data_IF_723174544938
#
_entry.id   IF_723174544938
#
_cell.length_a   1.000
_cell.length_b   1.000
_cell.length_c   1.000
_cell.angle_alpha   90.00
_cell.angle_beta   90.00
_cell.angle_gamma   90.00
#
_symmetry.space_group_name_H-M   'P 1'
#
loop_
_entity.id
_entity.type
_entity.pdbx_description
1 polymer ?
#
# COMPACT_ATOMS: atom_id res chain seq x y z
N UNK A 1 10.48 -12.06 9.15
CA UNK A 1 10.92 -11.65 8.66
C UNK A 1 11.44 -12.57 7.14
N UNK A 2 10.47 -13.59 7.30
CA UNK A 2 11.15 -14.78 6.25
C UNK A 2 10.36 -13.87 4.69
N UNK A 3 9.39 -13.32 5.05
CA UNK A 3 8.26 -12.99 3.69
C UNK A 3 9.50 -11.64 3.26
N UNK A 4 9.91 -10.91 3.54
CA UNK A 4 10.44 -9.81 3.07
C UNK A 4 12.06 -10.22 2.69
N UNK A 5 12.88 -11.01 2.97
CA UNK A 5 13.92 -11.69 2.14
C UNK A 5 13.42 -12.31 1.54
N UNK A 6 12.15 -13.55 1.24
CA UNK A 6 11.91 -14.08 -0.21
C UNK A 6 11.79 -12.67 -0.88
N UNK A 7 10.97 -11.96 -0.32
CA UNK A 7 10.76 -10.80 -1.75
C UNK A 7 11.70 -10.27 -2.28
N UNK A 8 12.61 -9.84 -1.32
CA UNK A 8 13.85 -8.97 -1.62
C UNK A 8 15.05 -9.56 -2.74
N UNK A 9 14.78 -11.18 -2.52
CA UNK A 9 15.60 -12.19 -3.16
C UNK A 9 15.15 -12.53 -4.77
N UNK A 10 13.87 -12.33 -4.90
CA UNK A 10 12.45 -12.05 -5.67
C UNK A 10 13.05 -11.17 -6.40
N UNK A 11 13.19 -9.73 -6.30
CA UNK A 11 13.23 -8.74 -6.45
C UNK A 11 14.89 -8.73 -7.17
N UNK A 12 15.45 -8.72 -6.88
CA UNK A 12 16.96 -8.79 -7.05
C UNK A 12 16.82 -9.40 -8.47
N UNK A 13 16.76 -11.04 -8.68
CA UNK A 13 16.37 -11.78 -9.59
C UNK A 13 15.94 -11.41 -10.99
N UNK A 14 14.92 -10.36 -11.00
CA UNK A 14 14.05 -10.01 -11.95
C UNK A 14 14.05 -8.88 -11.96
N UNK A 15 15.47 -7.82 -11.66
CA UNK A 15 15.46 -5.97 -11.06
C UNK A 15 15.56 -5.68 -12.94
N UNK A 16 16.12 -6.36 -13.57
CA UNK A 16 16.34 -5.72 -15.04
C UNK A 16 15.28 -6.04 -15.78
N UNK A 17 14.14 -7.20 -15.75
CA UNK A 17 12.99 -7.10 -16.31
C UNK A 17 11.87 -6.60 -16.32
N UNK A 18 11.57 -6.04 -14.87
CA UNK A 18 10.39 -5.53 -13.88
C UNK A 18 10.50 -3.99 -14.98
N UNK A 19 8.69 -3.29 -14.89
CA UNK A 19 8.69 -2.10 -15.48
C UNK A 19 9.95 -1.09 -14.38
N UNK A 20 9.54 -0.51 -14.90
CA UNK A 20 10.36 0.92 -13.92
C UNK A 20 9.26 2.07 -12.79
N UNK A 21 8.22 1.48 -13.24
CA UNK A 21 7.19 2.11 -12.00
C UNK A 21 6.49 0.90 -11.06
N UNK A 22 6.87 -0.54 -11.41
CA UNK A 22 6.66 -1.85 -10.62
C UNK A 22 6.71 -1.62 -9.41
N UNK A 23 6.03 -1.75 -8.36
CA UNK A 23 6.42 -1.71 -7.08
C UNK A 23 6.01 -2.97 -6.48
N UNK A 24 6.56 -3.31 -5.09
CA UNK A 24 5.58 -4.49 -4.13
C UNK A 24 5.21 -4.04 -3.09
N UNK A 25 3.93 -4.11 -2.41
CA UNK A 25 3.66 -3.78 -1.36
C UNK A 25 3.89 -4.93 0.04
N UNK A 26 4.15 -4.82 0.93
CA UNK A 26 4.49 -5.96 2.04
C UNK A 26 4.14 -5.22 2.97
N UNK A 27 3.28 -5.96 3.72
CA UNK A 27 2.28 -5.83 5.15
C UNK A 27 3.23 -5.77 6.19
N UNK A 28 3.24 -4.75 7.15
CA UNK A 28 4.44 -5.21 8.55
C UNK A 28 3.43 -5.30 9.50
N UNK A 29 3.46 -6.73 10.15
CA UNK A 29 3.29 -6.99 11.19
C UNK A 29 3.36 -6.21 12.58
N UNK A 30 2.19 -5.84 13.79
CA UNK A 30 2.00 -5.71 14.81
C UNK A 30 2.91 -5.72 15.70
N UNK A 31 3.56 -6.95 15.65
CA UNK A 31 4.64 -6.83 16.76
C UNK A 31 5.57 -5.83 16.40
N UNK A 32 6.13 -5.65 14.68
CA UNK A 32 7.55 -4.89 14.95
C UNK A 32 7.21 -3.40 15.36
N UNK A 33 6.41 -3.24 15.53
CA UNK A 33 5.99 -1.80 16.67
C UNK A 33 6.14 -2.24 18.10
N UNK A 34 7.06 -3.23 18.46
CA UNK A 34 7.31 -3.29 19.97
C UNK A 34 8.85 -2.41 20.14
N UNK A 35 9.72 -2.66 18.69
CA UNK A 35 11.12 -2.35 18.46
C UNK A 35 11.26 -1.94 17.08
N UNK A 36 10.68 -0.41 16.81
CA UNK A 36 10.05 -0.13 15.43
C UNK A 36 11.99 0.14 14.90
N UNK A 37 12.89 0.63 15.63
CA UNK A 37 14.37 1.15 15.48
C UNK A 37 14.70 -0.55 14.75
N UNK A 38 14.69 -1.62 15.68
CA UNK A 38 15.26 -2.66 15.22
C UNK A 38 14.97 -3.14 13.92
N UNK A 39 13.51 -2.80 14.08
CA UNK A 39 12.88 -3.47 12.71
C UNK A 39 13.34 -2.78 11.06
N UNK A 40 13.40 -1.37 11.16
CA UNK A 40 14.45 -0.87 10.22
C UNK A 40 15.47 -0.76 10.08
N UNK A 41 16.35 -0.79 11.01
CA UNK A 41 17.71 -1.29 10.85
C UNK A 41 17.55 -3.37 9.84
N UNK A 42 17.11 -3.93 10.42
CA UNK A 42 16.81 -5.13 10.01
C UNK A 42 16.33 -5.36 8.38
N UNK A 43 15.44 -4.10 8.28
CA UNK A 43 15.13 -4.33 6.84
C UNK A 43 16.08 -3.78 6.03
N UNK A 44 17.07 -2.27 6.45
CA UNK A 44 18.24 -1.66 5.64
C UNK A 44 19.46 -3.03 5.66
N UNK A 45 19.66 -3.92 6.58
CA UNK A 45 20.56 -4.84 6.31
C UNK A 45 19.74 -5.95 5.19
N UNK A 46 18.57 -6.01 5.08
CA UNK A 46 18.23 -7.06 4.22
C UNK A 46 18.46 -6.09 2.63
N UNK A 47 18.22 -4.90 2.75
CA UNK A 47 17.71 -4.10 1.26
C UNK A 47 19.64 -4.10 0.67
N UNK A 48 20.09 -3.90 1.84
CA UNK A 48 21.88 -4.09 1.03
C UNK A 48 22.56 -5.53 0.71
N UNK A 49 21.91 -6.51 1.58
CA UNK A 49 22.21 -7.95 0.86
C UNK A 49 21.73 -8.16 -0.13
N UNK A 50 20.47 -7.51 -0.67
CA UNK A 50 20.36 -8.31 -2.22
C UNK A 50 19.86 -6.82 -3.01
N UNK A 51 20.50 -5.97 -2.67
CA UNK A 51 21.01 -4.78 -3.59
C UNK A 51 19.87 -4.02 -3.55
N UNK A 52 18.17 -4.40 -3.42
CA UNK A 52 16.80 -3.90 -3.76
C UNK A 52 17.05 -2.41 -4.07
N UNK A 53 16.58 -1.91 -5.04
CA UNK A 53 15.88 -0.82 -5.23
C UNK A 53 14.78 -0.20 -4.46
N UNK A 54 15.03 0.46 -3.32
CA UNK A 54 13.79 0.71 -2.17
C UNK A 54 12.61 1.68 -2.86
N UNK A 55 12.93 2.29 -4.00
CA UNK A 55 11.70 2.56 -4.69
C UNK A 55 10.29 1.50 -5.52
N UNK A 56 10.93 0.42 -5.08
CA UNK A 56 10.01 -0.51 -6.05
C UNK A 56 9.16 -0.79 -4.59
N UNK A 57 9.82 -0.21 -3.01
CA UNK A 57 9.12 -1.26 -2.17
C UNK A 57 7.81 -0.02 -1.22
N UNK A 58 6.90 -0.69 -1.28
CA UNK A 58 5.90 -0.05 -0.32
C UNK A 58 5.60 -0.70 0.71
N UNK A 59 5.71 -0.23 2.29
CA UNK A 59 5.49 -1.22 3.57
C UNK A 59 3.83 -0.81 3.79
N UNK A 60 2.80 -1.66 4.26
CA UNK A 60 1.45 -1.85 4.31
C UNK A 60 1.35 -1.51 6.21
N UNK A 61 0.61 -0.71 6.92
CA UNK A 61 0.21 -0.33 8.10
C UNK A 61 -1.01 -0.28 8.11
N UNK A 62 -2.14 -0.98 8.42
CA UNK A 62 -3.25 -0.92 8.71
C UNK A 62 -3.11 0.34 9.65
N UNK A 63 -4.93 0.78 9.57
CA UNK A 63 -4.89 1.61 10.08
C UNK A 63 -5.37 1.49 11.14
N UNK A 64 -5.81 0.69 12.34
CA UNK A 64 -6.19 -0.10 13.60
C UNK A 64 -4.62 -0.25 14.24
N UNK A 65 -3.47 -0.46 13.83
CA UNK A 65 -2.29 -0.51 14.26
C UNK A 65 -1.82 0.70 13.85
N UNK A 66 -1.96 1.73 13.17
CA UNK A 66 -1.77 3.28 13.37
C UNK A 66 -2.31 3.87 14.44
N UNK A 67 -3.64 3.60 14.67
CA UNK A 67 -3.92 4.42 16.14
C UNK A 67 -3.93 3.99 17.27
N UNK A 68 -3.86 2.72 17.60
CA UNK A 68 -3.71 1.69 18.21
C UNK A 68 -1.65 2.17 18.70
N UNK A 69 -0.78 2.42 18.22
CA UNK A 69 0.50 2.43 18.34
C UNK A 69 0.81 4.08 17.52
N UNK A 70 0.32 5.02 17.26
CA UNK A 70 0.79 6.05 16.61
C UNK A 70 2.05 6.69 16.77
N UNK A 71 2.93 6.70 17.84
CA UNK A 71 4.19 7.10 17.85
C UNK A 71 5.57 6.20 17.84
N UNK A 72 4.81 4.78 18.00
CA UNK A 72 6.00 3.65 17.52
C UNK A 72 6.00 3.81 15.62
N UNK A 73 4.89 3.79 14.96
CA UNK A 73 4.39 3.73 13.90
C UNK A 73 5.28 4.86 13.48
N UNK A 74 4.92 6.32 14.19
CA UNK A 74 5.73 7.30 13.24
C UNK A 74 7.22 7.41 13.71
N UNK A 75 7.70 6.88 14.62
CA UNK A 75 9.15 6.25 14.50
C UNK A 75 9.66 5.87 13.46
N UNK A 76 9.05 4.60 13.63
CA UNK A 76 8.97 3.69 11.78
C UNK A 76 9.37 4.02 10.73
N UNK A 77 8.26 4.83 10.53
CA UNK A 77 7.66 5.80 9.49
C UNK A 77 8.84 6.73 9.03
N UNK A 78 9.45 7.49 9.94
CA UNK A 78 10.58 8.63 9.77
C UNK A 78 11.82 7.93 9.55
N UNK A 79 11.93 6.46 10.08
CA UNK A 79 13.65 5.69 9.76
C UNK A 79 13.14 4.79 8.18
N UNK A 80 11.95 4.58 7.99
CA UNK A 80 12.06 3.91 6.67
C UNK A 80 12.15 4.82 5.32
N UNK A 81 11.47 6.19 5.68
CA UNK A 81 11.64 6.89 4.68
C UNK A 81 12.75 7.90 4.83
N UNK A 82 13.36 7.93 5.44
CA UNK A 82 15.19 8.10 5.53
C UNK A 82 15.93 7.21 4.51
N UNK A 83 15.53 6.66 3.76
CA UNK A 83 16.16 5.55 3.00
C UNK A 83 14.78 5.21 1.70
N UNK A 84 13.87 6.42 1.29
CA UNK A 84 13.00 6.45 0.63
C UNK A 84 11.98 5.19 0.14
N UNK A 85 12.11 4.75 1.26
CA UNK A 85 10.79 3.78 0.88
C UNK A 85 9.36 4.34 1.37
N UNK A 86 8.58 3.73 0.41
CA UNK A 86 7.25 4.15 0.52
C UNK A 86 6.13 3.76 1.48
N UNK A 87 5.30 4.18 2.28
CA UNK A 87 4.38 3.52 2.93
C UNK A 87 3.03 4.24 3.28
N UNK A 88 2.25 2.81 3.19
CA UNK A 88 0.92 2.93 2.85
C UNK A 88 0.19 2.81 4.00
N UNK A 89 -1.28 3.57 4.49
CA UNK A 89 -2.15 3.27 5.15
C UNK A 89 -2.69 1.81 4.59
N UNK A 90 -2.82 0.86 5.09
CA UNK A 90 -4.00 -0.01 4.90
C UNK A 90 -5.20 0.01 5.31
N UNK A 91 -6.46 -0.82 5.02
CA UNK A 91 -7.53 -0.26 6.04
C UNK A 91 -8.67 0.72 6.16
N UNK A 92 -8.25 1.76 5.20
CA UNK A 92 -8.35 3.09 5.67
C UNK A 92 -10.10 3.00 5.68
N UNK A 93 -10.83 3.16 6.65
CA UNK A 93 -12.27 3.69 6.74
C UNK A 93 -12.90 2.81 7.59
N UNK A 94 -11.97 1.41 7.72
CA UNK A 94 -12.45 0.40 8.34
C UNK A 94 -13.07 0.28 9.81
N UNK A 95 -13.16 2.00 10.45
CA UNK A 95 -13.90 2.07 11.35
C UNK A 95 -12.93 2.87 12.41
N UNK A 96 -11.85 3.36 12.35
CA UNK A 96 -11.04 3.39 13.03
C UNK A 96 -10.27 4.32 13.52
N UNK A 97 -10.54 5.38 12.10
CA UNK A 97 -10.38 6.90 12.05
C UNK A 97 -10.87 7.79 12.44
N UNK A 98 -10.42 8.68 13.08
CA UNK A 98 -10.64 10.35 13.42
C UNK A 98 -9.96 11.58 12.56
N UNK A 99 -10.57 11.97 11.80
CA UNK A 99 -10.31 13.38 11.47
C UNK A 99 -8.95 13.86 11.94
N UNK A 100 -8.97 14.02 13.27
CA UNK A 100 -7.74 14.46 13.91
C UNK A 100 -6.72 13.38 13.27
N UNK A 101 -6.64 12.24 13.55
CA UNK A 101 -5.65 11.35 13.00
C UNK A 101 -5.39 11.75 11.33
N UNK A 102 -6.05 12.18 10.62
CA UNK A 102 -5.32 12.00 9.12
C UNK A 102 -4.82 13.71 9.09
N UNK A 103 -4.40 14.75 9.98
CA UNK A 103 -3.98 15.95 9.73
C UNK A 103 -2.55 15.61 9.64
N UNK A 104 -1.95 14.50 10.72
CA UNK A 104 -0.69 14.14 10.86
C UNK A 104 -0.36 13.11 10.38
N UNK A 105 -0.66 12.63 9.08
CA UNK A 105 -0.19 11.16 8.16
C UNK A 105 1.33 11.41 7.88
N UNK A 106 2.09 10.72 7.91
CA UNK A 106 3.54 10.50 7.64
C UNK A 106 3.21 9.55 6.29
N UNK A 107 2.43 8.84 6.29
CA UNK A 107 2.50 8.27 4.79
C UNK A 107 2.32 9.08 3.12
N UNK A 108 2.30 8.44 2.33
CA UNK A 108 2.75 8.40 1.31
C UNK A 108 1.53 8.08 0.90
N UNK A 109 0.60 6.86 0.95
CA UNK A 109 -0.17 6.60 0.38
C UNK A 109 -1.60 5.66 1.55
N UNK A 110 -2.68 6.16 0.95
CA UNK A 110 -3.38 5.45 1.36
C UNK A 110 -4.56 4.35 0.58
N UNK A 111 -4.94 3.70 1.18
CA UNK A 111 -5.57 2.20 0.78
C UNK A 111 -6.82 2.39 1.62
N UNK A 112 -8.10 2.42 -0.06
CA UNK A 112 -9.84 2.43 1.01
C UNK A 112 -9.97 0.95 1.05
N UNK A 113 -10.65 0.50 2.05
CA UNK A 113 -10.86 -0.41 1.80
C UNK A 113 -12.23 -0.86 1.62
N UNK A 114 -12.25 -2.20 0.78
CA UNK A 114 -13.30 -2.73 0.11
C UNK A 114 -14.93 -2.29 0.92
N UNK A 115 -14.98 -2.41 2.10
CA UNK A 115 -15.98 -1.72 2.84
C UNK A 115 -16.42 -0.59 2.69
N UNK A 116 -15.65 0.84 2.43
CA UNK A 116 -16.18 1.94 1.84
C UNK A 116 -17.67 1.63 0.23
N UNK A 117 -16.62 0.67 -0.79
CA UNK A 117 -17.38 0.47 -1.52
C UNK A 117 -18.83 -0.07 -1.64
N UNK A 118 -18.89 -1.14 -0.49
CA UNK A 118 -19.94 -2.16 -0.58
C UNK A 118 -19.87 -3.04 -1.41
N UNK A 119 -21.26 -3.59 -1.40
CA UNK A 119 -21.87 -4.44 -2.83
C UNK A 119 -22.53 -3.47 -4.26
N UNK A 120 -22.72 -2.53 -3.63
CA UNK A 120 -23.16 -1.67 -4.42
C UNK A 120 -22.80 0.19 -3.81
N UNK A 121 -22.50 0.76 -5.04
CA UNK A 121 -22.36 2.48 -4.53
C UNK A 121 -23.44 3.14 -4.64
N UNK A 122 -24.04 3.36 -3.20
CA UNK A 122 -24.73 4.19 -3.20
C UNK A 122 -24.12 5.87 -3.90
N UNK A 123 -25.47 7.01 -3.67
CA UNK A 123 -25.16 8.07 -3.92
C UNK A 123 -24.46 9.03 -2.70
N UNK A 124 -24.72 8.14 -1.60
CA UNK A 124 -24.03 8.69 -0.41
C UNK A 124 -22.78 8.33 0.01
N UNK A 125 -22.45 7.35 -0.59
CA UNK A 125 -21.14 6.32 -0.80
C UNK A 125 -20.11 7.41 -1.66
N UNK A 126 -20.82 7.81 -3.36
CA UNK A 126 -19.97 8.21 -4.05
C UNK A 126 -19.73 9.83 -3.21
N UNK A 127 -20.70 10.27 -2.78
CA UNK A 127 -20.33 11.40 -2.37
C UNK A 127 -19.16 11.76 -1.39
N UNK A 128 -19.23 10.70 -0.13
CA UNK A 128 -18.07 10.39 0.70
C UNK A 128 -16.90 10.21 0.27
N UNK A 129 -17.03 9.65 -0.79
CA UNK A 129 -15.61 9.02 -1.60
C UNK A 129 -15.40 10.23 -2.46
N UNK A 130 -15.31 10.64 -3.10
CA UNK A 130 -15.46 11.93 -3.58
C UNK A 130 -14.69 12.82 -2.50
N UNK A 131 -15.04 13.64 -1.06
CA UNK A 131 -14.92 14.42 -0.54
C UNK A 131 -13.62 13.67 0.21
N UNK A 132 -13.63 12.31 -0.25
CA UNK A 132 -12.36 11.57 0.96
C UNK A 132 -10.84 11.72 0.01
N UNK A 133 -11.45 11.31 -1.42
CA UNK A 133 -9.97 11.66 -2.48
C UNK A 133 -9.60 12.81 -2.42
N UNK A 134 -10.79 13.99 -2.58
CA UNK A 134 -10.43 15.62 -2.45
C UNK A 134 -9.43 15.77 -1.03
N UNK A 135 -10.22 15.38 -0.19
CA UNK A 135 -9.30 15.46 0.68
C UNK A 135 -7.30 15.40 0.95
N UNK A 136 -7.48 13.97 0.43
CA UNK A 136 -6.29 13.00 0.59
C UNK A 136 -5.55 13.97 -0.67
N UNK A 137 -6.05 13.88 -1.59
CA UNK A 137 -4.75 14.64 -2.91
C UNK A 137 -4.85 16.25 -2.51
N UNK A 138 -5.63 16.79 -1.82
CA UNK A 138 -5.23 18.07 -0.63
C UNK A 138 -4.05 17.82 0.01
N UNK A 139 -3.91 16.56 0.45
CA UNK A 139 -3.17 16.36 1.38
C UNK A 139 -2.00 15.80 0.93
N UNK A 140 -1.88 15.84 -0.64
CA UNK A 140 -0.62 14.90 -1.20
C UNK A 140 -0.18 13.66 -1.42
N UNK A 141 -1.24 13.06 -0.80
CA UNK A 141 -1.40 11.52 -0.84
C UNK A 141 -1.91 10.87 -2.43
N UNK A 142 -1.23 10.01 -2.59
CA UNK A 142 -1.89 8.77 -3.35
C UNK A 142 -2.53 7.86 -2.90
N UNK A 143 -3.70 7.18 -3.85
CA UNK A 143 -5.09 6.92 -3.55
C UNK A 143 -4.96 5.83 -4.14
N UNK A 144 -5.31 4.38 -3.40
CA UNK A 144 -5.42 3.21 -3.81
C UNK A 144 -7.11 2.30 -3.48
N UNK A 145 -7.64 1.91 -4.54
CA UNK A 145 -8.74 1.46 -4.07
C UNK A 145 -8.49 0.10 -4.14
N UNK A 146 -8.94 -1.05 -2.97
CA UNK A 146 -9.15 -2.30 -3.16
C UNK A 146 -10.44 -3.33 -3.06
N UNK A 147 -10.57 -4.14 -3.86
CA UNK A 147 -11.63 -5.40 -3.42
C UNK A 147 -12.48 -4.58 -4.61
N UNK A 148 -11.99 -4.23 -5.62
CA UNK A 148 -12.81 -3.63 -6.74
C UNK A 148 -13.09 -4.71 -7.59
N UNK A 149 -14.52 -5.05 -7.97
CA UNK A 149 -14.82 -6.25 -8.63
C UNK A 149 -15.86 -6.24 -9.63
N UNK A 150 -16.04 -5.24 -10.16
CA UNK A 150 -16.81 -4.18 -11.14
C UNK A 150 -16.48 -3.43 -12.23
N UNK A 151 -16.39 -3.28 -13.39
CA UNK A 151 -16.17 -2.12 -14.35
C UNK A 151 -16.81 -0.82 -13.38
N UNK A 152 -18.22 -0.95 -13.73
CA UNK A 152 -18.77 0.61 -12.70
C UNK A 152 -18.02 1.27 -12.08
N UNK A 153 -17.61 0.39 -10.74
CA UNK A 153 -17.12 1.02 -9.81
C UNK A 153 -15.28 1.43 -10.43
N UNK A 154 -15.07 0.56 -11.12
CA UNK A 154 -13.65 1.01 -11.49
C UNK A 154 -13.66 2.26 -12.19
N UNK A 155 -14.48 2.48 -13.23
CA UNK A 155 -14.84 3.53 -13.77
C UNK A 155 -15.12 4.70 -12.95
N UNK A 156 -15.99 4.82 -12.15
CA UNK A 156 -16.26 6.00 -11.15
C UNK A 156 -15.15 6.28 -10.23
N UNK A 157 -14.14 5.20 -9.90
CA UNK A 157 -12.93 5.44 -9.62
C UNK A 157 -11.95 6.28 -9.94
N UNK A 158 -11.79 5.72 -11.26
CA UNK A 158 -11.03 6.83 -12.25
C UNK A 158 -11.36 7.86 -12.73
N UNK A 159 -12.83 8.19 -12.88
CA UNK A 159 -12.87 9.42 -12.79
C UNK A 159 -13.00 10.68 -11.94
N UNK A 160 -13.00 9.89 -10.47
CA UNK A 160 -12.39 10.60 -9.31
C UNK A 160 -10.56 10.69 -8.93
N UNK A 161 -10.62 9.91 -9.59
CA UNK A 161 -8.76 10.19 -9.43
C UNK A 161 -8.33 9.82 -8.60
N UNK A 162 -8.40 8.28 -8.66
CA UNK A 162 -8.14 7.13 -7.77
C UNK A 162 -6.80 7.25 -8.76
N UNK A 163 -5.76 6.79 -7.98
CA UNK A 163 -4.79 6.72 -8.50
C UNK A 163 -4.12 5.22 -9.07
N UNK A 164 -4.38 4.43 -8.12
CA UNK A 164 -4.19 2.62 -8.24
C UNK A 164 -5.52 1.95 -8.30
N UNK A 165 -6.25 1.02 -8.81
CA UNK A 165 -7.21 0.22 -7.81
C UNK A 165 -6.50 -1.29 -8.34
N UNK A 166 -7.06 -2.26 -6.97
CA UNK A 166 -6.80 -3.66 -6.62
C UNK A 166 -8.37 -4.21 -6.61
N UNK A 167 -8.37 -5.89 -7.24
CA UNK A 167 -9.03 -6.29 -7.40
C UNK A 167 -9.46 -7.08 -7.71
N UNK A 168 -10.46 -8.12 -7.66
CA UNK A 168 -10.66 -9.26 -8.58
C UNK A 168 -11.28 -9.20 -10.12
N UNK A 169 -11.33 -7.72 -10.12
CA UNK A 169 -11.94 -7.28 -11.96
C UNK A 169 -10.38 -7.66 -12.83
N UNK A 170 -9.21 -7.32 -12.40
CA UNK A 170 -7.91 -7.21 -12.91
C UNK A 170 -7.82 -9.11 -12.58
N UNK A 171 -7.18 -8.78 -11.50
CA UNK A 171 -6.17 -10.00 -11.33
C UNK A 171 -6.94 -10.56 -9.46
N UNK A 172 -7.05 -12.16 -9.72
CA UNK A 172 -6.97 -12.79 -8.11
C UNK A 172 -5.68 -13.09 -7.83
N UNK A 173 -5.84 -13.43 -6.64
CA UNK A 173 -4.12 -14.07 -5.97
C UNK A 173 -4.18 -14.95 -6.72
N UNK A 174 -2.39 -14.81 -7.10
CA UNK A 174 -1.85 -16.61 -7.41
C UNK A 174 -0.18 -16.62 -7.08
N UNK A 175 0.07 -17.95 -6.95
CA UNK A 175 1.33 -18.47 -7.06
C UNK A 175 2.39 -17.30 -7.58
N UNK A 176 3.43 -17.72 -6.70
CA UNK A 176 5.03 -16.97 -7.54
C UNK A 176 5.03 -17.44 -9.17
N UNK A 177 5.37 -18.37 -9.27
CA UNK A 177 4.84 -19.43 -10.87
C UNK A 177 4.28 -18.47 -11.92
N UNK A 178 3.05 -18.33 -11.60
CA UNK A 178 1.76 -17.82 -12.38
C UNK A 178 1.96 -16.14 -12.46
N UNK A 179 2.73 -15.71 -11.66
CA UNK A 179 2.54 -14.14 -11.26
C UNK A 179 4.15 -13.60 -12.45
N UNK A 180 5.22 -14.77 -12.26
CA UNK A 180 6.42 -14.71 -13.31
C UNK A 180 6.16 -14.69 -14.75
N UNK A 181 5.14 -15.66 -14.92
CA UNK A 181 4.50 -16.17 -16.52
C UNK A 181 3.73 -14.87 -16.40
N UNK A 182 3.32 -14.08 -15.83
CA UNK A 182 2.48 -13.21 -15.96
C UNK A 182 3.30 -11.91 -16.69
N UNK A 183 3.92 -11.48 -15.69
CA UNK A 183 4.96 -10.75 -16.37
C UNK A 183 5.91 -10.46 -17.46
N UNK A 184 6.59 -11.84 -17.92
CA UNK A 184 7.15 -12.52 -18.74
C UNK A 184 5.77 -12.49 -20.42
N UNK A 185 4.82 -12.42 -20.19
CA UNK A 185 3.96 -12.58 -21.64
C UNK A 185 4.21 -11.22 -22.20
N UNK A 186 4.34 -11.26 -23.14
CA UNK A 186 4.26 -10.20 -24.14
C UNK A 186 2.56 -9.12 -24.25
N UNK A 187 2.49 -8.03 -24.00
CA UNK A 187 1.42 -7.20 -24.06
C UNK A 187 1.10 -7.08 -22.25
N UNK A 188 1.79 -6.80 -21.18
CA UNK A 188 1.39 -6.08 -19.79
C UNK A 188 2.12 -4.95 -19.91
#
# INVERSE_FOLDING_TARGET
>A
YYVYEKTFRWLQKFSIQLPADFRISLNVSPLHFEEPENFVKKICELIRTYQVDTSRLTFEITESTYVNNTEAVNRMIRGLKQHNIQISMDDFGSGYSSLNTLKDLLFNEVKIDRKFLGDSLTENAKIVLQEVFHMLKRMGKSIVCEGVETEDIAEFLKKEGCDEIQGFLYYRPMCEEDFEKLLIAPGV
#
